data_IF_043446910982
#
_entry.id   IF_043446910982
#
_cell.length_a   1.000
_cell.length_b   1.000
_cell.length_c   1.000
_cell.angle_alpha   90.00
_cell.angle_beta   90.00
_cell.angle_gamma   90.00
#
_symmetry.space_group_name_H-M   'P 1'
#
loop_
_entity.id
_entity.type
_entity.pdbx_description
1 polymer ?
#
# COMPACT_ATOMS: atom_id res chain seq x y z
N UNK A 1 -17.46 -10.34 2.80
CA UNK A 1 -16.70 -9.43 2.97
C UNK A 1 -15.63 -9.53 1.77
N UNK A 2 -14.70 -8.28 1.08
CA UNK A 2 -14.31 -8.25 0.19
C UNK A 2 -12.17 -8.29 0.62
N UNK A 3 -11.90 -9.19 -0.02
CA UNK A 3 -9.42 -9.03 0.20
C UNK A 3 -9.77 -7.87 -0.59
N UNK A 4 -9.96 -7.33 -1.51
CA UNK A 4 -9.52 -6.31 -1.99
C UNK A 4 -9.99 -4.79 -1.49
N UNK A 5 -10.74 -4.91 -0.87
CA UNK A 5 -11.22 -3.63 -0.18
C UNK A 5 -10.32 -3.90 1.55
N UNK A 6 -10.02 -5.29 2.11
CA UNK A 6 -9.08 -5.52 3.13
C UNK A 6 -8.02 -4.88 2.94
N UNK A 7 -7.37 -4.85 1.40
CA UNK A 7 -5.99 -4.94 1.22
C UNK A 7 -6.16 -3.22 0.81
N UNK A 8 -6.57 -2.88 0.41
CA UNK A 8 -6.87 -1.33 0.43
C UNK A 8 -7.09 -0.52 1.73
N UNK A 9 -7.55 -0.81 2.88
CA UNK A 9 -7.61 -0.48 4.20
C UNK A 9 -6.09 -0.59 4.83
N UNK A 10 -5.25 -2.16 4.28
CA UNK A 10 -4.33 -2.14 4.88
C UNK A 10 -3.07 -1.36 4.54
N UNK A 11 -3.39 -0.98 2.89
CA UNK A 11 -2.26 -0.03 2.60
C UNK A 11 -2.55 1.60 3.01
N UNK A 12 -3.50 1.87 2.88
CA UNK A 12 -3.88 2.81 3.43
C UNK A 12 -3.50 3.35 5.07
N UNK A 13 -3.58 2.68 5.97
CA UNK A 13 -3.62 1.77 7.39
C UNK A 13 -1.86 2.56 7.23
N UNK A 14 -0.78 1.75 6.60
CA UNK A 14 0.38 2.05 6.60
C UNK A 14 0.94 3.33 5.79
N UNK A 15 -0.14 3.94 4.76
CA UNK A 15 0.67 4.75 4.28
C UNK A 15 0.25 6.49 5.85
N UNK A 16 -0.85 6.49 6.41
CA UNK A 16 -1.02 7.04 7.68
C UNK A 16 0.29 7.08 8.68
N UNK A 17 0.68 6.13 8.69
CA UNK A 17 1.66 5.49 9.70
C UNK A 17 2.96 6.36 9.34
N UNK A 18 2.99 6.71 7.88
CA UNK A 18 4.21 7.59 7.00
C UNK A 18 3.76 9.24 7.23
N UNK A 19 2.54 9.07 7.03
CA UNK A 19 2.10 11.04 6.99
C UNK A 19 2.90 11.20 8.32
N UNK A 20 3.46 12.42 8.07
CA UNK A 20 3.78 13.64 9.62
C UNK A 20 3.56 14.61 8.76
N UNK A 21 4.11 15.22 7.26
CA UNK A 21 3.05 16.79 6.78
C UNK A 21 3.18 16.45 5.03
N UNK A 22 4.11 15.56 4.69
CA UNK A 22 3.91 15.27 3.65
C UNK A 22 4.46 13.83 2.93
N UNK A 23 3.58 12.78 2.05
CA UNK A 23 4.04 11.62 1.89
C UNK A 23 5.32 12.40 0.39
N UNK A 24 6.21 11.26 0.78
CA UNK A 24 7.36 10.91 -0.30
C UNK A 24 7.65 9.52 -1.23
N UNK A 25 7.87 9.41 -1.91
CA UNK A 25 8.12 8.29 -2.90
C UNK A 25 8.40 7.07 -1.64
N UNK A 26 9.52 7.44 -1.02
CA UNK A 26 10.00 6.33 0.05
C UNK A 26 8.80 6.13 1.13
N UNK A 27 8.07 7.18 1.50
CA UNK A 27 7.23 6.59 2.57
C UNK A 27 6.46 6.23 1.83
N UNK A 28 5.98 6.28 0.40
CA UNK A 28 4.93 4.93 -0.09
C UNK A 28 5.88 3.61 -0.26
N UNK A 29 6.50 3.72 -0.60
CA UNK A 29 7.51 1.78 -0.47
C UNK A 29 7.37 1.51 0.62
N UNK A 30 8.13 1.96 2.12
CA UNK A 30 7.52 1.56 3.43
C UNK A 30 6.15 0.99 3.28
N UNK A 31 4.91 1.81 3.34
CA UNK A 31 3.91 1.74 3.31
C UNK A 31 3.50 0.14 2.53
N UNK A 32 3.91 0.17 1.03
CA UNK A 32 4.04 -1.17 0.34
C UNK A 32 4.59 -2.27 1.15
N UNK A 33 5.81 -2.02 1.80
CA UNK A 33 6.74 -2.84 2.32
C UNK A 33 5.93 -3.42 3.76
N UNK A 34 5.16 -2.75 4.28
CA UNK A 34 4.27 -2.60 5.66
C UNK A 34 2.82 -3.84 5.12
N UNK A 35 2.60 -3.44 4.20
CA UNK A 35 1.47 -4.32 3.46
C UNK A 35 2.04 -5.68 3.01
N UNK A 36 3.25 -5.66 3.20
CA UNK A 36 4.24 -7.36 2.37
C UNK A 36 4.37 -7.73 3.86
N UNK A 37 4.56 -6.94 4.75
CA UNK A 37 4.83 -8.08 6.19
C UNK A 37 3.43 -8.70 6.84
N UNK A 38 2.38 -7.68 6.28
CA UNK A 38 0.97 -7.94 6.99
C UNK A 38 0.05 -9.48 6.28
N UNK A 39 0.36 -8.80 4.63
CA UNK A 39 -0.59 -9.23 4.40
C UNK A 39 -0.30 -11.15 3.43
N UNK A 40 -0.56 -11.86 3.41
CA UNK A 40 -0.13 -13.04 2.73
C UNK A 40 -1.16 -13.55 1.65
N UNK A 41 -0.39 -14.22 1.01
CA UNK A 41 -1.43 -15.12 -0.20
C UNK A 41 -0.80 -14.09 -1.57
N UNK A 42 -1.26 -14.78 -2.60
CA UNK A 42 -1.19 -13.97 -4.14
C UNK A 42 -2.27 -12.62 -4.75
N UNK A 43 -1.69 -11.60 -4.61
CA UNK A 43 -2.14 -10.19 -5.02
C UNK A 43 -1.49 -9.25 -5.80
N UNK A 44 -2.11 -8.57 -6.75
CA UNK A 44 -1.67 -7.74 -7.62
C UNK A 44 -2.52 -6.47 -7.62
N UNK A 45 -2.51 -5.50 -7.20
CA UNK A 45 -2.85 -3.94 -6.94
C UNK A 45 -2.24 -2.77 -8.14
N UNK A 46 -2.93 -1.97 -8.02
CA UNK A 46 -3.28 -1.04 -8.82
C UNK A 46 -3.84 0.50 -7.86
N UNK A 47 -3.33 1.54 -7.58
CA UNK A 47 -4.04 2.19 -6.62
C UNK A 47 -3.71 3.91 -7.18
N UNK A 48 -4.54 4.93 -6.62
CA UNK A 48 -4.33 6.17 -6.75
C UNK A 48 -4.31 7.06 -5.57
N UNK A 49 -3.46 7.64 -5.60
CA UNK A 49 -3.09 8.13 -4.32
C UNK A 49 -3.01 10.03 -4.59
N UNK A 50 -4.41 10.80 -4.26
CA UNK A 50 -4.38 11.92 -4.82
C UNK A 50 -3.34 12.57 -4.14
N UNK A 51 -2.98 13.74 -5.14
CA UNK A 51 -2.17 14.54 -5.15
C UNK A 51 -0.29 13.99 -5.30
N UNK A 52 -0.40 12.66 -5.26
CA UNK A 52 0.74 11.87 -5.69
C UNK A 52 1.21 11.32 -6.81
N UNK A 53 -0.22 10.22 -7.32
CA UNK A 53 0.06 9.68 -8.32
C UNK A 53 -0.60 7.82 -8.25
N UNK A 54 -0.03 7.06 -9.18
CA UNK A 54 -0.71 5.71 -9.39
C UNK A 54 0.64 5.22 -8.78
N UNK A 55 0.30 3.90 -7.69
CA UNK A 55 0.90 2.65 -6.99
C UNK A 55 0.56 1.40 -7.55
N UNK A 56 1.54 0.94 -8.21
CA UNK A 56 1.10 -0.27 -8.05
C UNK A 56 2.29 -1.70 -7.93
N UNK A 57 1.60 -2.45 -6.96
CA UNK A 57 2.20 -3.16 -6.34
C UNK A 57 1.86 -5.26 -6.71
N UNK A 58 2.76 -5.83 -6.18
CA UNK A 58 2.80 -7.00 -6.28
C UNK A 58 3.35 -8.06 -5.20
N UNK A 59 2.40 -8.83 -4.62
CA UNK A 59 3.22 -9.98 -3.47
C UNK A 59 4.62 -10.31 -3.76
N UNK A 60 5.43 -10.50 -2.59
CA UNK A 60 6.62 -10.44 -2.86
C UNK A 60 6.75 -11.96 -3.71
N UNK A 61 6.18 -13.07 -3.60
CA UNK A 61 6.79 -14.33 -4.44
C UNK A 61 6.16 -14.27 -6.02
N UNK A 62 5.55 -13.53 -6.51
CA UNK A 62 5.15 -13.11 -7.99
C UNK A 62 4.10 -13.93 -8.31
#
# INVERSE_FOLDING_TARGET
ESDSEVLLNIFAHELQIQERHALSPDHIFKAVAGVHSRVRGGYAAVALVLGYGVVAFRDPHG
#
